data_IF_371705721676
#
_entry.id   IF_371705721676
#
_cell.length_a   1.000
_cell.length_b   1.000
_cell.length_c   1.000
_cell.angle_alpha   90.00
_cell.angle_beta   90.00
_cell.angle_gamma   90.00
#
_symmetry.space_group_name_H-M   'P 1'
#
loop_
_entity.id
_entity.type
_entity.pdbx_description
1 polymer ?
#
# COMPACT_ATOMS: atom_id res chain seq x y z
N UNK A 1 48.00 -42.79 16.23
CA UNK A 1 46.25 -43.26 15.58
C UNK A 1 45.71 -42.09 16.47
N UNK A 2 44.88 -41.18 16.18
CA UNK A 2 43.74 -41.06 15.44
C UNK A 2 42.60 -40.42 16.59
N UNK A 3 42.28 -39.53 16.19
CA UNK A 3 41.85 -38.61 15.34
C UNK A 3 41.21 -37.09 15.91
N UNK A 4 40.91 -36.40 14.71
CA UNK A 4 39.71 -35.07 14.91
C UNK A 4 38.76 -35.75 15.57
N UNK A 5 37.49 -34.47 15.66
CA UNK A 5 36.55 -33.99 15.22
C UNK A 5 36.23 -32.79 16.07
N UNK A 6 36.25 -31.68 15.00
CA UNK A 6 35.40 -30.71 15.54
C UNK A 6 33.93 -30.73 15.16
N UNK A 7 33.03 -30.21 16.02
CA UNK A 7 31.83 -29.65 16.46
C UNK A 7 31.76 -28.38 16.06
N UNK A 8 31.73 -27.58 14.90
CA UNK A 8 31.00 -26.23 14.58
C UNK A 8 29.27 -26.35 14.34
N UNK A 9 29.08 -25.89 15.36
CA UNK A 9 27.30 -25.80 15.31
C UNK A 9 27.16 -23.99 14.76
N UNK A 10 26.56 -24.70 13.16
CA UNK A 10 26.55 -23.57 12.80
C UNK A 10 24.80 -23.21 12.69
N UNK A 11 24.81 -21.78 13.33
CA UNK A 11 23.52 -21.97 13.75
C UNK A 11 22.77 -20.95 12.16
N UNK A 12 22.35 -21.87 11.84
CA UNK A 12 21.38 -20.87 9.79
C UNK A 12 20.15 -20.13 10.76
N UNK A 13 20.68 -18.70 10.70
CA UNK A 13 19.29 -17.69 10.86
C UNK A 13 18.99 -17.50 8.98
N UNK A 14 17.74 -17.99 9.03
CA UNK A 14 16.57 -17.67 7.98
C UNK A 14 16.25 -16.48 8.42
N UNK A 15 17.25 -15.56 7.80
CA UNK A 15 16.47 -14.19 7.77
C UNK A 15 15.50 -14.19 6.24
N UNK A 16 14.60 -14.80 7.17
CA UNK A 16 13.29 -14.47 5.54
C UNK A 16 13.23 -13.01 5.35
N UNK A 17 14.26 -11.98 4.75
CA UNK A 17 13.89 -10.77 3.83
C UNK A 17 12.60 -10.46 2.90
N UNK A 18 11.87 -10.18 3.36
CA UNK A 18 10.71 -9.81 2.22
C UNK A 18 11.55 -8.86 1.30
N UNK A 19 11.33 -9.87 -0.58
CA UNK A 19 11.62 -9.03 -1.18
C UNK A 19 10.55 -8.12 -1.62
N UNK A 20 11.27 -7.02 -1.49
CA UNK A 20 9.96 -5.92 -1.82
C UNK A 20 10.78 -5.88 -3.45
N UNK A 21 9.68 -6.58 -4.49
CA UNK A 21 9.95 -6.39 -5.83
C UNK A 21 9.22 -4.99 -6.40
N UNK A 22 10.66 -4.20 -6.50
CA UNK A 22 10.81 -2.85 -7.29
C UNK A 22 9.79 -3.26 -8.42
N UNK A 23 9.06 -3.23 -8.61
CA UNK A 23 8.26 -3.06 -10.13
C UNK A 23 7.97 -2.03 -10.31
N UNK A 24 8.04 -0.71 -10.41
CA UNK A 24 7.32 0.27 -10.81
C UNK A 24 6.30 0.36 -11.92
N UNK A 25 6.07 -0.61 -12.56
CA UNK A 25 5.47 -0.98 -13.88
C UNK A 25 4.11 -0.60 -13.59
N UNK A 26 3.77 0.50 -13.80
CA UNK A 26 2.33 0.96 -14.12
C UNK A 26 1.32 -0.28 -13.98
N UNK A 27 1.01 -0.15 -12.98
CA UNK A 27 -0.68 -1.03 -12.36
C UNK A 27 -1.70 -0.86 -13.39
N UNK A 28 -1.29 -1.46 -14.67
CA UNK A 28 -2.45 -1.65 -15.90
C UNK A 28 -2.67 -2.65 -15.66
N UNK A 29 -3.40 -3.55 -14.26
CA UNK A 29 -4.25 -5.02 -14.43
C UNK A 29 -5.62 -4.70 -15.00
N UNK A 30 -6.33 -5.64 -14.93
CA UNK A 30 -7.77 -5.37 -15.10
C UNK A 30 -8.42 -4.77 -14.05
N UNK A 31 -9.65 -4.08 -14.63
CA UNK A 31 -9.94 -3.43 -13.39
C UNK A 31 -10.93 -5.19 -13.11
N UNK A 32 -11.90 -4.27 -11.75
CA UNK A 32 -11.90 -5.78 -10.51
C UNK A 32 -11.44 -6.80 -10.48
N UNK A 33 -10.01 -6.25 -9.93
CA UNK A 33 -8.62 -7.32 -9.10
C UNK A 33 -8.69 -6.61 -7.55
N UNK A 34 -8.67 -7.38 -6.57
CA UNK A 34 -8.43 -6.55 -5.32
C UNK A 34 -7.09 -6.73 -5.30
N UNK A 35 -6.03 -5.78 -5.97
CA UNK A 35 -4.66 -5.66 -5.20
C UNK A 35 -3.98 -5.26 -4.08
N UNK A 36 -4.89 -5.28 -3.02
CA UNK A 36 -4.86 -4.98 -1.65
C UNK A 36 -4.79 -6.34 -1.25
N UNK A 37 -5.60 -7.18 -1.32
CA UNK A 37 -5.08 -8.90 -1.14
C UNK A 37 -4.30 -9.02 -1.26
N UNK A 38 -3.83 -8.83 -2.79
CA UNK A 38 -2.37 -9.04 -3.05
C UNK A 38 -0.87 -8.70 -2.74
N UNK A 39 -1.21 -7.76 -1.38
CA UNK A 39 -0.25 -7.14 -0.64
C UNK A 39 0.52 -6.09 -1.70
N UNK A 40 -0.19 -5.51 -2.77
CA UNK A 40 0.48 -4.75 -3.60
C UNK A 40 0.41 -3.08 -3.22
N UNK A 41 1.40 -2.88 -3.36
CA UNK A 41 1.78 -1.30 -3.25
C UNK A 41 1.88 -0.02 -4.56
N UNK A 42 1.47 0.94 -4.74
CA UNK A 42 1.58 1.67 -5.41
C UNK A 42 2.74 2.74 -5.23
N UNK A 43 3.72 3.25 -6.31
CA UNK A 43 4.95 4.37 -5.89
C UNK A 43 5.75 3.63 -6.57
N UNK A 44 7.09 4.81 -6.98
CA UNK A 44 6.85 5.70 -5.82
C UNK A 44 5.99 7.04 -6.25
N UNK A 45 5.48 7.82 -4.94
CA UNK A 45 4.64 8.86 -5.86
C UNK A 45 5.18 10.23 -6.08
N UNK A 46 5.00 10.52 -6.74
CA UNK A 46 5.53 11.42 -7.54
C UNK A 46 4.97 13.15 -7.40
N UNK A 47 5.46 13.91 -7.50
CA UNK A 47 5.15 15.66 -7.01
C UNK A 47 3.94 15.76 -7.93
N UNK A 48 3.34 15.18 -8.91
CA UNK A 48 2.41 15.24 -10.06
C UNK A 48 0.86 14.26 -9.77
N UNK A 49 1.87 13.36 -8.80
CA UNK A 49 0.36 12.25 -8.46
C UNK A 49 -0.63 12.98 -7.37
N UNK A 50 -1.32 13.07 -7.29
CA UNK A 50 -2.92 13.41 -6.30
C UNK A 50 -3.25 11.70 -5.37
N UNK A 51 -3.76 12.04 -4.10
CA UNK A 51 -4.59 10.53 -4.01
C UNK A 51 -5.77 10.59 -4.70
N UNK A 52 -6.44 11.47 -5.29
CA UNK A 52 -7.76 10.77 -6.03
C UNK A 52 -7.33 10.23 -7.51
N UNK A 53 -5.91 10.69 -8.24
CA UNK A 53 -5.78 9.74 -9.04
C UNK A 53 -4.81 8.22 -8.67
N UNK A 54 -4.71 8.01 -8.32
CA UNK A 54 -3.95 6.84 -7.22
C UNK A 54 -5.19 6.27 -6.63
N UNK A 55 -5.84 6.71 -6.20
CA UNK A 55 -7.12 6.34 -5.45
C UNK A 55 -8.53 5.89 -6.78
N UNK A 56 -8.45 6.35 -7.98
CA UNK A 56 -9.08 5.98 -9.08
C UNK A 56 -8.13 4.88 -10.01
N UNK A 57 -6.93 4.93 -9.77
CA UNK A 57 -6.22 3.95 -10.16
C UNK A 57 -6.26 2.25 -9.58
N UNK A 58 -6.13 1.85 -8.76
CA UNK A 58 -6.42 0.82 -7.05
C UNK A 58 -8.11 0.32 -7.21
N UNK A 59 -8.74 1.72 -7.47
CA UNK A 59 -10.38 1.46 -6.61
C UNK A 59 -10.72 -0.68 -7.47
N UNK A 60 -10.51 -1.34 -6.64
CA UNK A 60 -11.19 -2.57 -7.52
C UNK A 60 -12.56 -2.57 -8.33
N UNK A 61 -13.60 -1.91 -8.04
CA UNK A 61 -14.97 -1.77 -8.85
C UNK A 61 -15.75 -1.11 -8.32
N UNK A 62 -16.95 -0.89 -8.78
CA UNK A 62 -17.74 0.27 -8.89
C UNK A 62 -18.73 0.39 -7.32
N UNK A 63 -18.53 -0.97 -6.32
CA UNK A 63 -19.20 -1.04 -5.31
C UNK A 63 -18.94 -0.05 -4.07
N UNK A 64 -17.47 0.59 -4.34
CA UNK A 64 -17.25 1.48 -3.45
C UNK A 64 -16.77 2.88 -4.17
N UNK A 65 -17.23 3.82 -3.60
CA UNK A 65 -16.72 5.07 -3.97
C UNK A 65 -15.24 5.40 -3.95
N UNK A 66 -14.81 6.45 -4.64
CA UNK A 66 -13.32 7.06 -5.31
C UNK A 66 -12.50 7.61 -3.52
N UNK A 67 -13.58 8.23 -2.97
CA UNK A 67 -13.44 8.73 -1.81
C UNK A 67 -13.47 7.96 -0.23
N UNK A 68 -14.03 6.75 -0.61
CA UNK A 68 -13.57 5.49 0.48
C UNK A 68 -12.36 4.99 -0.24
N UNK A 69 -12.18 4.60 -1.01
CA UNK A 69 -10.82 4.14 -1.56
C UNK A 69 -9.82 5.30 -1.21
N UNK A 70 -9.98 6.70 -1.26
CA UNK A 70 -8.84 8.18 -0.65
C UNK A 70 -8.39 7.99 0.63
N UNK A 71 -9.90 7.83 1.32
CA UNK A 71 -9.95 7.01 2.99
C UNK A 71 -9.01 6.38 3.63
N UNK A 72 -9.65 4.90 3.10
CA UNK A 72 -8.77 3.61 2.75
C UNK A 72 -7.08 3.50 2.63
N UNK A 73 -6.78 4.34 1.46
CA UNK A 73 -5.27 4.43 1.62
C UNK A 73 -4.58 5.07 2.34
N UNK A 74 -5.31 6.36 3.07
CA UNK A 74 -4.91 7.28 3.76
C UNK A 74 -4.41 5.96 5.67
N UNK A 75 -5.83 5.99 5.59
CA UNK A 75 -6.03 4.78 7.11
C UNK A 75 -4.83 3.72 6.92
N UNK A 76 -4.61 3.11 6.30
CA UNK A 76 -3.73 2.33 5.79
C UNK A 76 -2.22 2.64 5.96
N UNK A 77 -1.71 3.98 5.20
CA UNK A 77 -0.40 4.22 5.07
C UNK A 77 -0.56 5.85 6.00
N UNK A 78 -0.40 6.03 7.46
CA UNK A 78 -0.36 7.07 7.95
C UNK A 78 0.47 8.19 8.25
N UNK A 79 2.11 7.31 7.88
CA UNK A 79 2.96 7.84 7.81
C UNK A 79 3.48 8.49 6.26
N UNK A 80 3.11 8.30 5.44
CA UNK A 80 2.88 8.86 4.36
C UNK A 80 2.40 9.97 3.79
N UNK A 81 1.28 10.48 4.98
CA UNK A 81 0.51 11.96 4.73
C UNK A 81 0.95 12.84 5.67
N UNK A 82 1.84 13.89 5.35
CA UNK A 82 2.30 15.23 6.03
C UNK A 82 1.15 15.96 6.66
N UNK A 83 0.98 16.52 7.94
CA UNK A 83 0.30 17.50 8.54
C UNK A 83 -1.07 16.26 8.65
N UNK A 84 -1.31 15.42 8.35
CA UNK A 84 -2.30 14.67 8.64
C UNK A 84 -3.63 14.84 7.96
N UNK A 85 -2.99 15.62 6.19
CA UNK A 85 -4.04 16.22 5.30
C UNK A 85 -3.77 15.08 4.54
N UNK A 86 -5.08 15.03 3.46
CA UNK A 86 -5.26 13.50 2.18
C UNK A 86 -4.41 14.15 0.96
N UNK A 87 -4.37 15.60 1.00
CA UNK A 87 -3.80 16.15 -0.27
C UNK A 87 -2.15 16.30 -0.33
N UNK A 88 -1.47 16.02 1.39
CA UNK A 88 -0.33 16.33 1.00
C UNK A 88 0.43 14.69 1.53
N UNK A 89 0.60 14.19 0.70
CA UNK A 89 1.53 12.61 0.34
C UNK A 89 2.56 12.76 -0.02
N UNK A 90 3.58 11.96 0.67
CA UNK A 90 4.95 12.09 0.58
C UNK A 90 5.53 11.54 -0.41
N UNK A 91 6.49 12.96 -1.45
CA UNK A 91 6.69 12.05 -2.39
C UNK A 91 8.24 11.23 -2.28
N UNK A 92 8.45 10.38 -3.15
CA UNK A 92 8.48 8.96 -3.13
C UNK A 92 8.50 8.05 -2.24
N UNK A 93 7.14 8.26 -1.36
CA UNK A 93 6.56 7.05 -0.54
C UNK A 93 5.58 5.91 -1.54
N UNK A 94 6.13 5.00 -1.08
CA UNK A 94 5.16 3.41 -1.58
C UNK A 94 3.61 3.61 -0.65
N UNK A 95 2.64 3.37 -1.32
CA UNK A 95 0.88 3.08 -0.56
C UNK A 95 1.28 1.98 -0.77
N UNK A 96 1.30 1.28 0.45
CA UNK A 96 0.15 0.03 0.49
C UNK A 96 -1.42 0.35 0.07
N UNK A 97 -1.69 -0.83 -0.86
CA UNK A 97 -3.04 -0.88 -1.34
C UNK A 97 -4.04 -1.47 0.11
N UNK A 98 -5.65 -0.76 0.06
CA UNK A 98 -6.24 -1.47 0.55
C UNK A 98 -6.88 -2.60 -0.14
N UNK A 99 -7.25 -3.70 1.34
CA UNK A 99 -8.33 -4.24 0.05
C UNK A 99 -9.53 -4.25 0.16
N UNK A 100 -10.04 -4.71 -0.64
CA UNK A 100 -11.86 -4.47 -1.10
C UNK A 100 -12.79 -4.17 0.41
N UNK A 101 -12.26 -5.34 1.26
CA UNK A 101 -13.13 -5.50 2.64
C UNK A 101 -12.79 -4.27 3.45
N UNK A 102 -11.38 -3.75 3.38
CA UNK A 102 -10.81 -2.22 4.34
C UNK A 102 -11.54 -1.45 3.73
N UNK A 103 -11.90 -1.29 2.51
CA UNK A 103 -12.59 0.01 1.65
C UNK A 103 -13.56 0.05 2.05
N UNK A 104 -14.33 -1.33 1.77
CA UNK A 104 -15.76 -1.21 2.92
C UNK A 104 -16.16 -0.87 3.83
N UNK A 105 -14.82 -1.09 4.70
CA UNK A 105 -15.34 -0.93 5.83
C UNK A 105 -15.23 1.23 6.41
N UNK A 106 -14.89 1.55 5.25
CA UNK A 106 -15.00 3.00 5.26
C UNK A 106 -16.35 3.75 5.13
N UNK A 107 -16.73 4.73 6.31
CA UNK A 107 -18.10 5.37 6.25
C UNK A 107 -18.22 6.44 4.53
N UNK A 108 -18.66 6.05 4.28
CA UNK A 108 -18.86 6.80 2.64
C UNK A 108 -18.97 7.93 2.98
N UNK A 109 -20.05 9.00 3.86
CA UNK A 109 -20.17 10.58 3.83
C UNK A 109 -19.28 11.24 4.68
N UNK A 110 -18.68 10.43 5.96
CA UNK A 110 -16.73 11.05 6.19
C UNK A 110 -16.02 11.03 5.19
N UNK A 111 -15.94 9.76 4.81
CA UNK A 111 -14.64 10.02 3.94
C UNK A 111 -14.75 10.62 2.73
N UNK A 112 -16.06 10.93 2.38
CA UNK A 112 -16.60 12.35 1.33
C UNK A 112 -16.06 13.98 1.73
N UNK A 113 -16.64 13.81 3.50
CA UNK A 113 -16.15 15.30 4.05
C UNK A 113 -15.21 15.92 4.59
N UNK A 114 -14.24 14.56 4.59
CA UNK A 114 -13.04 15.05 4.37
C UNK A 114 -12.30 15.37 3.31
N UNK A 115 -12.51 14.55 2.30
CA UNK A 115 -12.10 14.71 1.16
C UNK A 115 -12.35 16.62 1.07
N UNK A 116 -13.87 17.18 1.06
CA UNK A 116 -13.93 18.35 0.78
C UNK A 116 -13.15 19.11 1.46
N UNK A 117 -13.13 18.76 2.94
CA UNK A 117 -11.97 20.09 3.98
C UNK A 117 -10.45 19.86 4.07
N UNK A 118 -10.01 19.18 3.56
CA UNK A 118 -8.77 19.12 3.09
C UNK A 118 -8.32 19.39 1.84
#
# INVERSE_FOLDING_TARGET
>A
MRGLVTLIILASALIVTPVYSQDSTQLKGPKGVDYGAQGRSIGPIKPTDTLWRIAAKVRPDNSVSIYQVMQALYNKNPNSFLEQNLNHIQNGAYLKIPTLAEIKGVNTQLAKQRSEQD
#
